data_IF_441622490394
#
_entry.id   IF_441622490394
#
_cell.length_a   1.000
_cell.length_b   1.000
_cell.length_c   1.000
_cell.angle_alpha   90.00
_cell.angle_beta   90.00
_cell.angle_gamma   90.00
#
_symmetry.space_group_name_H-M   'P 1'
#
loop_
_entity.id
_entity.type
_entity.pdbx_description
1 polymer ?
#
# COMPACT_ATOMS: atom_id res chain seq x y z
N UNK A 1 -100.18 -7.73 45.46
CA UNK A 1 -99.39 -6.68 46.25
C UNK A 1 -97.98 -6.87 46.70
N UNK A 2 -96.72 -6.32 46.56
CA UNK A 2 -95.69 -7.08 47.03
C UNK A 2 -95.10 -7.81 46.67
N UNK A 3 -94.11 -7.36 45.43
CA UNK A 3 -92.63 -6.85 45.50
C UNK A 3 -91.78 -7.26 46.43
N UNK A 4 -90.14 -7.99 45.53
CA UNK A 4 -89.24 -8.33 46.34
C UNK A 4 -88.13 -8.76 45.27
N UNK A 5 -87.69 -8.66 44.19
CA UNK A 5 -86.39 -8.20 44.22
C UNK A 5 -85.02 -9.43 43.80
N UNK A 6 -84.20 -8.59 42.93
CA UNK A 6 -83.51 -9.16 42.40
C UNK A 6 -82.22 -9.68 42.91
N UNK A 7 -81.37 -10.81 42.38
CA UNK A 7 -79.61 -11.03 42.34
C UNK A 7 -79.07 -11.33 41.53
N UNK A 8 -78.41 -10.75 40.32
CA UNK A 8 -77.79 -11.31 39.59
C UNK A 8 -76.46 -11.19 40.04
N UNK A 9 -75.60 -12.51 39.96
CA UNK A 9 -74.40 -12.52 40.38
C UNK A 9 -73.68 -12.25 38.92
N UNK A 10 -73.20 -11.11 38.71
CA UNK A 10 -72.38 -10.74 37.51
C UNK A 10 -70.50 -11.34 37.88
N UNK A 11 -70.46 -12.25 37.02
CA UNK A 11 -69.12 -12.62 37.13
C UNK A 11 -68.13 -11.56 37.22
N UNK A 12 -67.69 -11.24 37.76
CA UNK A 12 -66.46 -9.76 37.52
C UNK A 12 -65.16 -10.39 36.56
N UNK A 13 -65.33 -10.37 35.31
CA UNK A 13 -63.91 -10.71 34.28
C UNK A 13 -62.80 -9.71 34.70
N UNK A 14 -61.98 -10.05 35.48
CA UNK A 14 -60.86 -9.59 35.97
C UNK A 14 -59.56 -9.50 34.39
N UNK A 15 -60.14 -8.66 33.46
CA UNK A 15 -59.11 -8.65 32.42
C UNK A 15 -57.73 -7.67 33.09
N UNK A 16 -56.93 -8.55 33.24
CA UNK A 16 -55.61 -8.31 33.48
C UNK A 16 -55.15 -7.24 32.50
N UNK A 17 -54.85 -6.03 32.89
CA UNK A 17 -54.72 -4.79 32.55
C UNK A 17 -52.89 -4.31 31.87
N UNK A 18 -52.70 -5.18 30.67
CA UNK A 18 -51.66 -5.35 30.06
C UNK A 18 -50.64 -4.35 30.83
N UNK A 19 -49.49 -4.47 32.26
CA UNK A 19 -48.55 -3.91 32.38
C UNK A 19 -47.64 -2.94 31.35
N UNK A 20 -47.77 -1.68 31.75
CA UNK A 20 -47.45 -0.42 30.29
C UNK A 20 -46.10 -0.59 30.60
N UNK A 21 -45.64 -1.08 29.63
CA UNK A 21 -44.27 -1.51 29.09
C UNK A 21 -43.64 0.35 29.28
N UNK A 22 -42.72 0.88 29.60
CA UNK A 22 -42.25 1.85 29.26
C UNK A 22 -40.89 1.63 28.45
N UNK A 23 -40.20 2.25 27.84
CA UNK A 23 -38.91 2.12 27.20
C UNK A 23 -38.13 3.79 27.40
N UNK A 24 -37.01 3.61 27.58
CA UNK A 24 -35.87 4.45 27.67
C UNK A 24 -34.77 3.88 26.74
N UNK A 25 -34.72 4.82 25.70
CA UNK A 25 -33.37 5.01 24.60
C UNK A 25 -32.31 6.05 24.80
N UNK A 26 -31.36 5.13 24.65
CA UNK A 26 -30.27 6.49 24.88
C UNK A 26 -29.56 5.85 23.42
N UNK A 27 -28.86 7.14 23.05
CA UNK A 27 -28.38 7.33 21.65
C UNK A 27 -27.05 7.43 22.28
N UNK A 28 -25.83 6.78 21.49
CA UNK A 28 -24.61 6.87 21.56
C UNK A 28 -23.91 7.17 20.00
N UNK A 29 -23.03 8.12 19.99
CA UNK A 29 -22.12 8.65 18.92
C UNK A 29 -20.68 8.88 19.24
N UNK A 30 -20.22 8.23 18.28
CA UNK A 30 -19.22 8.68 17.91
C UNK A 30 -18.14 8.75 16.55
N UNK A 31 -16.82 9.38 16.75
CA UNK A 31 -16.33 9.47 15.22
C UNK A 31 -14.96 8.82 14.51
N UNK A 32 -14.50 8.41 14.34
CA UNK A 32 -13.17 8.12 13.86
C UNK A 32 -12.81 8.68 12.49
N UNK A 33 -11.12 9.00 12.35
CA UNK A 33 -11.29 9.93 11.04
C UNK A 33 -10.58 8.55 10.37
N UNK A 34 -10.97 8.87 8.77
CA UNK A 34 -9.80 8.22 7.93
C UNK A 34 -8.64 8.22 8.24
N UNK A 35 -7.73 7.39 7.92
CA UNK A 35 -6.52 7.15 8.75
C UNK A 35 -5.72 5.88 7.57
N UNK A 36 -4.68 6.01 6.43
CA UNK A 36 -4.34 5.32 5.69
C UNK A 36 -2.98 5.62 5.21
N UNK A 37 -1.99 4.79 5.32
CA UNK A 37 -0.63 4.94 4.75
C UNK A 37 -0.09 3.65 5.21
N UNK A 38 1.30 4.02 4.46
CA UNK A 38 2.49 3.29 3.95
C UNK A 38 3.68 3.38 5.37
N UNK A 39 3.87 2.36 5.41
CA UNK A 39 5.51 2.76 7.01
C UNK A 39 6.26 1.17 7.22
N UNK A 40 7.75 1.77 7.15
CA UNK A 40 8.89 0.60 7.15
C UNK A 40 9.30 1.41 8.73
N UNK A 41 9.74 0.19 9.29
CA UNK A 41 10.84 0.76 10.69
C UNK A 41 11.87 1.52 10.58
N UNK A 42 12.61 1.29 9.14
CA UNK A 42 14.06 2.25 9.69
C UNK A 42 13.39 3.71 8.96
N UNK A 43 11.84 3.91 8.75
CA UNK A 43 12.04 5.56 8.15
C UNK A 43 11.53 5.49 7.04
N UNK A 44 10.71 7.14 6.96
CA UNK A 44 10.11 7.51 5.69
C UNK A 44 11.30 7.63 4.71
N UNK A 45 12.09 7.46 4.73
CA UNK A 45 13.66 6.88 3.47
C UNK A 45 14.42 6.00 3.81
N UNK A 46 14.32 4.84 2.70
CA UNK A 46 15.24 3.83 2.85
C UNK A 46 16.37 3.71 2.09
N UNK A 47 17.43 4.21 1.97
CA UNK A 47 18.89 4.25 1.17
C UNK A 47 18.67 2.84 0.52
N UNK A 48 18.72 2.75 -1.07
CA UNK A 48 18.96 1.22 -1.86
C UNK A 48 20.38 1.93 -2.76
N UNK A 49 21.58 0.88 -2.22
CA UNK A 49 22.55 1.01 -2.54
C UNK A 49 22.91 0.08 -3.90
N UNK A 50 23.46 0.36 -5.08
CA UNK A 50 23.63 -1.49 -5.70
C UNK A 50 25.51 -1.29 -6.17
N UNK A 51 25.92 -0.81 -5.48
CA UNK A 51 27.76 -0.86 -5.70
C UNK A 51 27.77 -0.09 -6.73
N UNK A 52 29.20 -0.85 -7.27
CA UNK A 52 29.78 -0.56 -8.66
C UNK A 52 29.22 -1.42 -9.75
N UNK A 53 28.49 -0.65 -10.74
CA UNK A 53 27.90 -1.58 -11.71
C UNK A 53 28.98 -1.57 -13.09
N UNK A 54 29.76 -0.83 -13.22
CA UNK A 54 30.89 -0.81 -14.10
C UNK A 54 31.50 -1.97 -14.16
N UNK A 55 31.74 -2.96 -13.41
CA UNK A 55 31.88 -4.28 -13.21
C UNK A 55 30.65 -5.53 -13.90
N UNK A 56 29.79 -5.34 -14.03
CA UNK A 56 28.38 -6.35 -14.10
C UNK A 56 28.43 -5.84 -15.57
N UNK A 57 27.92 -6.96 -16.76
CA UNK A 57 27.78 -7.48 -17.61
C UNK A 57 26.45 -6.89 -17.86
N UNK A 58 26.36 -6.01 -19.00
CA UNK A 58 24.88 -5.33 -19.36
C UNK A 58 23.80 -6.32 -19.21
N UNK A 59 23.45 -7.32 -19.55
CA UNK A 59 23.10 -8.87 -19.46
C UNK A 59 22.37 -8.87 -17.79
N UNK A 60 23.25 -8.34 -16.68
CA UNK A 60 23.10 -9.29 -15.54
C UNK A 60 22.78 -7.93 -14.79
N UNK A 61 21.99 -8.27 -13.38
CA UNK A 61 21.08 -7.43 -12.88
C UNK A 61 21.95 -7.30 -11.04
N UNK A 62 22.12 -6.45 -10.49
CA UNK A 62 22.43 -6.72 -8.69
C UNK A 62 21.21 -6.11 -8.47
N UNK A 63 20.61 -7.23 -7.61
CA UNK A 63 19.70 -7.61 -6.81
C UNK A 63 19.74 -6.72 -5.10
N UNK A 64 18.87 -5.96 -4.83
CA UNK A 64 18.17 -5.34 -3.73
C UNK A 64 17.44 -5.18 -2.77
N UNK A 65 17.62 -5.80 -1.46
CA UNK A 65 16.29 -6.32 -0.80
C UNK A 65 16.27 -4.74 0.29
N UNK A 66 15.10 -3.80 -0.01
CA UNK A 66 15.14 -2.81 0.66
C UNK A 66 14.09 -2.67 1.75
N UNK A 67 14.26 -3.66 2.05
CA UNK A 67 13.27 -4.04 3.60
C UNK A 67 11.64 -4.19 3.15
N UNK A 68 10.86 -3.95 4.39
CA UNK A 68 9.39 -4.13 4.12
C UNK A 68 9.17 -2.62 3.98
N UNK A 69 7.41 -2.76 3.63
CA UNK A 69 6.39 -1.88 3.20
C UNK A 69 5.03 -2.34 4.30
N UNK A 70 4.84 -2.08 5.09
CA UNK A 70 3.49 -1.97 5.98
C UNK A 70 2.64 -0.88 5.49
N UNK A 71 1.46 -1.31 4.98
CA UNK A 71 0.04 -1.26 4.34
C UNK A 71 -0.95 -0.87 5.87
N UNK A 72 -1.31 0.59 5.99
CA UNK A 72 -2.80 0.34 7.27
C UNK A 72 -3.52 1.20 6.70
N UNK A 73 -4.99 1.34 6.85
CA UNK A 73 -5.78 1.56 6.63
C UNK A 73 -7.08 1.10 7.21
N UNK A 74 -7.95 2.07 8.17
CA UNK A 74 -9.22 2.12 8.49
C UNK A 74 -10.33 2.41 7.37
N UNK A 75 -9.99 3.06 6.52
CA UNK A 75 -11.45 3.21 5.33
C UNK A 75 -12.02 1.49 5.12
N UNK A 76 -13.06 2.12 5.50
CA UNK A 76 -14.23 0.76 4.74
C UNK A 76 -14.13 0.56 3.43
N UNK A 77 -13.53 1.80 2.15
CA UNK A 77 -13.37 1.45 0.94
C UNK A 77 -12.24 0.73 0.53
N UNK A 78 -11.28 0.91 1.70
CA UNK A 78 -10.06 0.84 1.64
C UNK A 78 -9.05 2.07 1.48
N UNK A 79 -8.03 1.61 -0.04
CA UNK A 79 -7.21 2.66 -0.48
C UNK A 79 -6.59 2.25 -1.61
N UNK A 80 -6.61 3.27 -2.74
CA UNK A 80 -5.19 3.35 -3.68
C UNK A 80 -3.92 3.25 -3.26
N UNK A 81 -2.70 2.77 -4.05
CA UNK A 81 -1.45 2.62 -3.70
C UNK A 81 -0.90 2.94 -5.04
N UNK A 82 -0.24 4.16 -5.21
CA UNK A 82 0.49 4.78 -6.53
C UNK A 82 1.75 4.63 -6.44
N UNK A 83 2.65 3.63 -6.81
CA UNK A 83 4.24 3.67 -6.84
C UNK A 83 4.65 4.40 -8.52
N UNK A 84 5.64 5.60 -8.03
CA UNK A 84 6.27 6.17 -9.29
C UNK A 84 7.92 6.52 -9.25
N UNK A 85 8.34 6.76 -10.06
CA UNK A 85 9.83 6.70 -9.98
C UNK A 85 10.33 8.12 -10.82
N UNK A 86 10.79 9.20 -9.52
CA UNK A 86 11.02 10.22 -10.33
C UNK A 86 12.02 10.38 -11.70
N UNK A 87 12.70 9.61 -12.63
CA UNK A 87 13.15 9.09 -13.11
C UNK A 87 12.79 8.15 -14.58
N UNK A 88 11.28 7.57 -14.51
CA UNK A 88 10.62 6.96 -15.04
C UNK A 88 11.43 5.44 -14.98
N UNK A 89 11.80 4.97 -14.13
CA UNK A 89 12.06 3.36 -13.90
C UNK A 89 14.04 3.77 -14.22
N UNK A 90 14.34 4.63 -14.06
CA UNK A 90 16.18 4.56 -14.47
C UNK A 90 16.65 5.20 -13.23
N UNK A 91 17.91 4.69 -13.09
CA UNK A 91 18.83 5.78 -11.92
C UNK A 91 19.03 7.01 -13.33
N UNK A 92 19.56 7.85 -13.16
CA UNK A 92 20.10 8.52 -13.69
C UNK A 92 21.40 9.30 -13.50
N UNK A 93 22.55 9.95 -14.22
CA UNK A 93 23.32 10.35 -13.39
C UNK A 93 23.43 11.98 -13.25
N UNK A 94 23.40 12.23 -11.85
CA UNK A 94 23.22 13.24 -10.89
C UNK A 94 22.03 13.19 -10.74
N UNK A 95 20.72 12.09 -11.43
CA UNK A 95 19.50 12.62 -10.28
C UNK A 95 18.36 12.89 -11.06
N UNK A 96 19.26 13.46 -12.46
CA UNK A 96 18.25 14.71 -13.09
C UNK A 96 17.76 13.70 -14.17
N UNK A 97 16.33 14.16 -14.66
CA UNK A 97 15.71 13.55 -15.47
C UNK A 97 16.37 13.78 -17.32
N UNK A 98 16.16 12.69 -17.77
CA UNK A 98 16.99 12.99 -19.53
C UNK A 98 16.64 11.70 -19.95
N UNK A 99 16.58 11.80 -21.18
CA UNK A 99 16.80 11.03 -22.67
C UNK A 99 17.87 10.59 -23.11
N UNK A 100 18.77 10.93 -22.86
CA UNK A 100 20.16 10.28 -23.14
C UNK A 100 20.20 9.18 -22.52
N UNK A 101 20.69 7.77 -23.40
CA UNK A 101 20.67 6.29 -22.61
C UNK A 101 22.22 6.46 -22.01
N UNK A 102 23.36 7.19 -22.45
CA UNK A 102 24.59 7.06 -22.36
C UNK A 102 24.38 8.08 -20.53
N UNK A 103 23.33 8.60 -20.31
CA UNK A 103 23.36 8.77 -18.79
C UNK A 103 22.35 8.00 -18.08
N UNK A 104 21.82 6.94 -18.78
CA UNK A 104 21.12 6.40 -17.73
C UNK A 104 20.94 4.58 -17.55
N UNK A 105 20.85 4.67 -16.20
CA UNK A 105 20.75 2.95 -16.08
C UNK A 105 19.29 2.13 -15.75
N UNK A 106 19.28 1.17 -16.17
CA UNK A 106 17.72 0.58 -16.17
C UNK A 106 17.22 0.33 -14.43
N UNK A 107 16.11 0.46 -13.75
CA UNK A 107 16.11 -0.46 -12.77
C UNK A 107 14.88 -0.95 -12.55
N UNK A 108 14.62 -2.09 -12.08
CA UNK A 108 13.13 -2.66 -11.65
C UNK A 108 12.67 -2.90 -10.59
N UNK A 109 11.68 -2.59 -9.77
CA UNK A 109 10.60 -2.99 -8.87
C UNK A 109 10.12 -4.04 -8.69
N UNK A 110 10.27 -4.85 -7.35
CA UNK A 110 9.34 -5.89 -7.24
C UNK A 110 8.96 -5.54 -5.76
N UNK A 111 7.51 -6.35 -5.30
CA UNK A 111 7.15 -6.09 -4.22
C UNK A 111 6.47 -7.24 -3.85
N UNK A 112 6.30 -7.88 -2.88
CA UNK A 112 5.58 -9.13 -2.22
C UNK A 112 4.27 -8.97 -0.89
N UNK A 113 3.86 -9.87 -0.25
CA UNK A 113 2.67 -9.62 0.55
C UNK A 113 1.50 -10.22 0.45
N UNK A 114 0.42 -9.93 1.11
CA UNK A 114 -0.83 -10.90 0.48
C UNK A 114 -1.93 -9.65 0.41
N UNK A 115 -2.91 -10.07 0.32
CA UNK A 115 -4.27 -9.10 0.33
C UNK A 115 -3.64 -8.34 -1.72
N UNK A 116 -3.09 -8.90 -2.25
CA UNK A 116 -3.15 -8.03 -3.53
C UNK A 116 -1.72 -7.42 -4.09
N UNK A 117 -0.97 -7.16 -2.50
CA UNK A 117 0.08 -6.18 -2.31
C UNK A 117 1.26 -6.67 -3.45
N UNK A 118 1.35 -7.91 -3.47
CA UNK A 118 2.68 -8.68 -4.71
C UNK A 118 2.45 -7.99 -6.12
N UNK A 119 3.66 -7.48 -6.81
CA UNK A 119 3.60 -8.02 -7.86
C UNK A 119 5.30 -8.22 -8.87
N UNK A 120 5.30 -9.03 -9.58
CA UNK A 120 6.30 -9.19 -10.23
C UNK A 120 7.28 -8.30 -10.67
N UNK A 121 8.80 -8.36 -10.24
CA UNK A 121 9.58 -7.53 -10.58
C UNK A 121 9.34 -6.39 -12.27
N UNK A 122 9.43 -5.20 -12.66
CA UNK A 122 8.57 -4.59 -13.55
C UNK A 122 9.53 -3.13 -13.71
N UNK A 123 9.76 -2.62 -14.35
CA UNK A 123 10.11 -1.01 -14.60
C UNK A 123 9.10 0.01 -14.39
N UNK A 124 9.74 0.87 -13.56
CA UNK A 124 8.20 2.16 -13.16
C UNK A 124 8.43 2.92 -14.02
N UNK A 125 8.45 2.37 -15.52
CA UNK A 125 7.94 4.03 -16.42
C UNK A 125 6.82 4.34 -16.83
N UNK A 126 5.97 4.05 -15.49
CA UNK A 126 4.65 4.75 -15.71
C UNK A 126 3.83 4.36 -14.07
N UNK A 127 3.71 4.85 -13.29
CA UNK A 127 3.08 4.96 -12.42
C UNK A 127 2.54 3.58 -12.31
N UNK A 128 2.49 2.63 -11.26
CA UNK A 128 2.04 1.28 -10.92
C UNK A 128 1.00 1.12 -9.56
N UNK A 129 -0.15 1.72 -9.87
CA UNK A 129 -1.86 2.05 -9.32
C UNK A 129 -2.53 0.41 -9.18
N UNK A 130 -3.02 0.31 -7.83
CA UNK A 130 -3.56 -0.31 -7.81
C UNK A 130 -4.87 0.11 -6.22
N UNK A 131 -6.13 -0.28 -6.43
CA UNK A 131 -7.16 -0.37 -5.45
C UNK A 131 -6.98 -1.44 -4.47
N UNK A 132 -7.21 -1.28 -2.88
CA UNK A 132 -7.40 -2.31 -2.10
C UNK A 132 -8.80 -2.31 -1.30
N UNK A 133 -9.76 -3.30 -1.51
CA UNK A 133 -11.00 -2.70 -0.38
C UNK A 133 -10.68 -3.03 1.03
N UNK A 134 -11.20 -2.30 1.66
CA UNK A 134 -11.28 -2.46 2.89
C UNK A 134 -11.07 -3.63 4.02
N UNK A 135 -9.89 -4.04 4.79
CA UNK A 135 -10.31 -5.08 5.30
C UNK A 135 -9.70 -5.50 6.31
N UNK A 136 -9.80 -6.46 7.42
CA UNK A 136 -9.45 -6.14 8.46
C UNK A 136 -7.61 -6.62 8.74
N UNK A 137 -7.20 -6.93 7.50
CA UNK A 137 -5.94 -7.15 7.23
C UNK A 137 -5.20 -5.70 7.09
N UNK A 138 -5.81 -5.11 6.21
CA UNK A 138 -5.69 -3.52 6.82
C UNK A 138 -5.59 -3.17 7.93
N UNK A 139 -6.58 -3.43 8.35
CA UNK A 139 -6.54 -2.47 9.57
C UNK A 139 -5.69 -2.94 11.47
N UNK A 140 -5.10 -4.14 10.68
CA UNK A 140 -4.01 -4.82 11.59
C UNK A 140 -2.89 -4.77 10.97
N UNK A 141 -2.48 -4.38 9.54
CA UNK A 141 -1.20 -3.72 9.00
C UNK A 141 -1.14 -4.75 8.00
N UNK A 142 -1.09 -4.70 6.72
CA UNK A 142 -0.45 -5.76 5.86
C UNK A 142 1.17 -5.15 5.46
N UNK A 143 2.06 -6.61 5.73
CA UNK A 143 3.53 -6.05 5.15
C UNK A 143 3.61 -6.81 3.88
N UNK A 144 4.50 -6.36 3.27
CA UNK A 144 4.87 -7.09 1.77
C UNK A 144 6.59 -6.59 2.04
N UNK A 145 7.48 -7.49 1.18
CA UNK A 145 9.07 -6.76 1.19
C UNK A 145 8.97 -6.00 -0.19
N UNK A 146 10.14 -5.14 0.08
CA UNK A 146 10.61 -4.78 -1.56
C UNK A 146 11.54 -5.09 -1.72
N UNK A 147 11.92 -5.51 -3.38
CA UNK A 147 13.37 -5.16 -3.74
C UNK A 147 13.39 -4.59 -5.39
N UNK A 148 14.29 -3.93 -5.12
CA UNK A 148 14.88 -3.42 -6.57
C UNK A 148 16.28 -3.97 -7.33
N UNK A 149 16.42 -4.11 -8.65
CA UNK A 149 17.27 -5.00 -9.47
C UNK A 149 18.01 -3.63 -10.18
N UNK A 150 19.38 -3.31 -10.53
CA UNK A 150 19.41 -2.30 -11.06
C UNK A 150 20.79 -2.98 -12.15
N UNK A 151 20.36 -2.94 -13.55
CA UNK A 151 21.00 -3.73 -14.63
C UNK A 151 22.84 -3.19 -14.58
N UNK A 152 23.53 -3.91 -15.03
CA UNK A 152 24.93 -3.61 -15.10
C UNK A 152 25.30 -2.59 -16.62
N UNK A 153 26.87 -2.38 -16.44
CA UNK A 153 27.15 -1.52 -17.61
C UNK A 153 28.06 -1.72 -17.87
N UNK A 154 28.92 -2.60 -17.54
CA UNK A 154 29.78 -3.25 -18.54
C UNK A 154 29.69 -3.40 -20.19
N UNK A 155 30.48 -2.48 -20.44
CA UNK A 155 30.35 -3.13 -22.08
C UNK A 155 31.42 -3.50 -23.02
N UNK A 156 31.47 -3.98 -24.13
CA UNK A 156 32.28 -5.02 -24.57
C UNK A 156 33.97 -4.76 -24.24
N UNK A 157 34.73 -5.38 -24.57
CA UNK A 157 36.28 -5.62 -24.33
C UNK A 157 36.53 -4.73 -25.69
N UNK A 158 37.49 -3.49 -25.51
CA UNK A 158 37.79 -3.01 -26.68
C UNK A 158 39.23 -3.41 -27.00
N UNK A 159 39.89 -3.01 -27.88
CA UNK A 159 41.17 -3.78 -28.72
C UNK A 159 42.23 -3.34 -27.89
N UNK A 160 42.12 -2.76 -26.71
CA UNK A 160 43.23 -2.86 -25.38
C UNK A 160 43.07 -3.86 -24.50
N UNK A 161 42.42 -5.13 -24.66
CA UNK A 161 41.67 -6.06 -23.89
C UNK A 161 41.07 -5.69 -22.42
N UNK A 162 40.90 -3.71 -22.47
CA UNK A 162 40.36 -3.59 -21.23
C UNK A 162 38.13 -3.21 -21.74
N UNK A 163 37.53 -3.66 -20.81
CA UNK A 163 35.89 -3.51 -21.03
C UNK A 163 35.63 -2.04 -20.63
N UNK A 164 34.77 -1.13 -21.28
CA UNK A 164 34.37 -0.39 -21.11
C UNK A 164 32.85 -0.31 -20.54
N UNK A 165 32.14 0.79 -20.50
CA UNK A 165 30.85 1.10 -20.33
C UNK A 165 30.21 1.64 -21.00
N UNK A 166 29.05 1.50 -21.04
CA UNK A 166 27.56 1.48 -22.24
C UNK A 166 27.01 3.11 -21.31
N UNK A 167 27.80 3.65 -19.85
CA UNK A 167 27.05 4.71 -19.21
C UNK A 167 28.12 5.87 -19.24
N UNK A 168 28.35 6.91 -19.08
CA UNK A 168 29.49 7.90 -18.82
C UNK A 168 29.51 7.03 -16.89
N UNK A 169 31.16 7.79 -16.46
CA UNK A 169 30.99 7.40 -15.04
C UNK A 169 30.03 8.46 -14.24
N UNK A 170 30.14 8.00 -13.17
CA UNK A 170 29.54 9.10 -11.99
C UNK A 170 28.44 8.52 -11.17
N UNK A 171 27.92 9.42 -10.47
CA UNK A 171 27.02 8.87 -9.62
C UNK A 171 25.37 8.85 -10.20
N UNK A 172 24.56 7.75 -10.04
CA UNK A 172 23.69 7.34 -10.40
C UNK A 172 22.65 6.92 -9.38
N UNK A 173 20.65 8.23 -9.73
CA UNK A 173 20.03 8.14 -8.57
C UNK A 173 18.84 8.35 -9.03
N UNK A 174 18.00 7.92 -8.23
CA UNK A 174 16.51 7.86 -8.56
C UNK A 174 15.85 7.59 -7.02
N UNK A 175 14.61 8.73 -7.13
CA UNK A 175 13.42 8.76 -6.10
C UNK A 175 12.41 7.57 -6.69
N UNK A 176 12.28 6.74 -6.09
CA UNK A 176 10.46 5.78 -5.84
C UNK A 176 10.06 6.26 -4.46
N UNK A 177 8.74 6.59 -4.99
CA UNK A 177 7.71 7.03 -4.07
C UNK A 177 6.68 6.24 -3.82
N UNK A 178 6.51 5.21 -2.72
CA UNK A 178 4.95 4.99 -2.87
C UNK A 178 3.82 5.42 -1.78
N UNK A 179 2.67 6.18 -2.36
CA UNK A 179 2.26 7.04 -1.39
C UNK A 179 0.25 6.16 -1.52
N UNK A 180 -0.08 5.91 -0.70
CA UNK A 180 -1.34 5.48 -0.15
C UNK A 180 -2.52 6.95 0.20
N UNK A 181 -3.47 6.45 -0.75
CA UNK A 181 -4.62 7.16 -0.30
C UNK A 181 -6.14 6.55 -0.12
N UNK A 182 -7.00 6.82 0.40
CA UNK A 182 -7.70 6.52 1.64
C UNK A 182 -9.04 6.69 0.23
N UNK A 183 -9.90 5.44 0.29
CA UNK A 183 -11.02 5.52 -0.35
C UNK A 183 -12.44 5.92 0.16
#
# INVERSE_FOLDING_TARGET
MKKIALLAASIAAFAAVPASAQSLTYNLNAQVAPSCGVYNSSGSTIPVEFGELATVPASSTVDVAAGEATYRCNSVNGFTRTITSQNNGYLTLDGNATNDNARRIRFNMAHTGNSGLAFSAQQLTAPVAASFGGSTAFLAGETGNVSFQAFGVQGDVGGNGSPGTTVYAGNYRDTVTITVTAL
#
